data_IF_266605285286
#
_entry.id   IF_266605285286
#
_cell.length_a   1.000
_cell.length_b   1.000
_cell.length_c   1.000
_cell.angle_alpha   90.00
_cell.angle_beta   90.00
_cell.angle_gamma   90.00
#
_symmetry.space_group_name_H-M   'P 1'
#
loop_
_entity.id
_entity.type
_entity.pdbx_description
1 polymer ?
#
# COMPACT_ATOMS: atom_id res chain seq x y z
N UNK A 1 30.45 13.67 -15.90
CA UNK A 1 30.79 12.87 -15.37
C UNK A 1 31.25 13.35 -13.95
N UNK A 2 30.47 12.87 -13.14
CA UNK A 2 30.19 11.59 -12.46
C UNK A 2 28.75 11.18 -11.69
N UNK A 3 27.88 10.16 -12.25
CA UNK A 3 26.88 9.76 -11.56
C UNK A 3 26.71 9.53 -10.27
N UNK A 4 26.15 9.67 -9.23
CA UNK A 4 25.98 8.73 -8.21
C UNK A 4 24.63 8.09 -8.23
N UNK A 5 24.92 7.08 -8.68
CA UNK A 5 23.73 5.56 -8.67
C UNK A 5 23.71 5.44 -7.79
N UNK A 6 22.36 6.06 -6.90
CA UNK A 6 21.97 5.18 -5.60
C UNK A 6 21.39 3.71 -6.37
N UNK A 7 22.20 2.30 -6.00
CA UNK A 7 21.90 1.46 -6.22
C UNK A 7 21.08 0.21 -5.72
N UNK A 8 20.45 -0.49 -6.58
CA UNK A 8 19.41 -1.33 -6.63
C UNK A 8 19.68 -2.37 -4.88
N UNK A 9 20.86 -2.25 -4.07
CA UNK A 9 20.75 -3.24 -3.39
C UNK A 9 20.01 -2.82 -2.48
N UNK A 10 19.54 -3.28 -1.65
CA UNK A 10 18.40 -3.73 -0.43
C UNK A 10 19.64 -4.02 0.27
N UNK A 11 20.92 -3.20 0.63
CA UNK A 11 22.16 -3.68 1.64
C UNK A 11 21.35 -4.90 2.86
N UNK A 12 21.96 -6.09 2.94
CA UNK A 12 21.56 -6.48 4.38
C UNK A 12 21.81 -5.57 5.54
N UNK A 13 21.40 -5.19 6.58
CA UNK A 13 21.64 -4.53 7.81
C UNK A 13 23.40 -5.50 8.19
N UNK A 14 24.11 -4.39 8.25
CA UNK A 14 25.48 -4.48 8.54
C UNK A 14 25.60 -5.64 9.78
N UNK A 15 26.57 -6.49 9.73
CA UNK A 15 26.86 -7.53 10.64
C UNK A 15 27.10 -6.93 11.90
N UNK A 16 27.30 -5.64 12.20
CA UNK A 16 26.91 -4.47 12.98
C UNK A 16 25.58 -4.22 13.58
N UNK A 17 24.61 -4.70 13.06
CA UNK A 17 23.11 -3.68 13.15
C UNK A 17 22.46 -3.84 14.55
N UNK A 18 22.54 -5.21 14.90
CA UNK A 18 22.36 -5.43 16.29
C UNK A 18 23.56 -4.96 17.57
N UNK A 19 24.61 -5.12 17.38
CA UNK A 19 25.45 -4.39 18.30
C UNK A 19 25.40 -3.30 18.41
N UNK A 20 25.27 -2.13 17.39
CA UNK A 20 25.46 -1.17 17.29
C UNK A 20 24.03 -0.37 17.98
N UNK A 21 23.09 -0.95 18.14
CA UNK A 21 21.87 -1.10 19.40
C UNK A 21 21.97 -1.07 20.15
N UNK A 22 22.70 -2.35 20.71
CA UNK A 22 23.34 -3.06 21.58
C UNK A 22 24.10 -1.82 22.84
N UNK A 23 25.05 -1.72 21.90
CA UNK A 23 26.18 -0.99 22.33
C UNK A 23 25.91 0.43 22.34
N UNK A 24 24.81 0.98 21.48
CA UNK A 24 24.32 2.49 21.97
C UNK A 24 23.15 2.55 23.10
N UNK A 25 22.55 1.32 23.79
CA UNK A 25 21.67 1.24 24.96
C UNK A 25 22.39 0.72 25.55
N UNK A 26 24.06 0.35 25.99
CA UNK A 26 25.13 -0.26 26.81
C UNK A 26 25.63 1.38 27.17
N UNK A 27 25.78 2.21 26.28
CA UNK A 27 27.18 3.56 25.94
C UNK A 27 26.22 4.42 27.10
N UNK A 28 24.52 4.01 26.89
CA UNK A 28 23.79 5.30 27.11
C UNK A 28 23.33 4.81 29.04
N UNK A 29 23.27 3.64 28.88
CA UNK A 29 23.37 2.98 30.34
C UNK A 29 24.62 3.45 31.44
N UNK A 30 25.72 3.16 30.78
CA UNK A 30 27.48 3.29 30.96
C UNK A 30 26.98 5.14 31.84
N UNK A 31 26.71 6.00 30.59
CA UNK A 31 26.66 7.29 31.05
C UNK A 31 25.91 7.92 31.81
N UNK A 32 24.72 7.14 32.37
CA UNK A 32 23.94 7.33 33.16
C UNK A 32 24.24 6.49 34.43
N UNK A 33 25.13 5.30 34.97
CA UNK A 33 25.36 4.88 36.35
C UNK A 33 27.04 5.91 36.19
N UNK A 34 27.43 7.01 35.61
CA UNK A 34 28.95 7.56 35.70
C UNK A 34 28.10 8.96 35.94
N UNK A 35 26.89 9.51 35.93
CA UNK A 35 26.15 10.39 36.11
C UNK A 35 25.76 10.65 37.33
N UNK A 36 25.24 9.30 38.24
CA UNK A 36 24.87 9.63 39.40
C UNK A 36 26.22 9.26 40.53
N UNK A 37 27.28 8.56 40.25
CA UNK A 37 28.13 8.64 40.93
C UNK A 37 28.69 9.94 41.65
N UNK A 38 28.22 10.60 40.74
CA UNK A 38 29.17 11.84 41.08
C UNK A 38 28.27 13.78 41.69
N UNK A 39 28.64 13.19 43.01
CA UNK A 39 28.22 14.18 44.12
C UNK A 39 27.01 15.03 44.66
N UNK A 40 27.02 15.53 45.71
CA UNK A 40 25.41 15.87 46.30
C UNK A 40 25.73 17.46 45.73
N UNK A 41 24.13 18.04 45.44
CA UNK A 41 23.92 18.81 44.65
C UNK A 41 22.68 18.94 44.73
N UNK A 42 22.32 20.88 44.93
CA UNK A 42 20.78 20.97 44.59
C UNK A 42 19.89 20.37 43.66
N UNK A 43 19.10 20.03 44.90
CA UNK A 43 17.45 19.44 43.76
C UNK A 43 17.12 20.16 42.56
N UNK A 44 17.03 21.18 42.20
CA UNK A 44 16.85 21.78 40.73
C UNK A 44 17.99 21.24 39.89
N UNK A 45 19.20 20.94 39.93
CA UNK A 45 20.09 20.65 39.07
C UNK A 45 20.50 19.07 39.45
N UNK A 46 19.78 18.44 40.20
CA UNK A 46 19.53 16.92 40.39
C UNK A 46 18.29 16.51 39.23
N UNK A 47 17.53 17.55 39.28
CA UNK A 47 15.89 17.39 38.21
C UNK A 47 16.03 17.73 36.90
N UNK A 48 17.20 18.69 36.47
CA UNK A 48 17.59 19.36 35.06
C UNK A 48 18.42 18.14 34.64
N UNK A 49 19.19 17.65 35.51
CA UNK A 49 20.32 16.31 35.44
C UNK A 49 19.16 14.68 34.73
N UNK A 50 18.26 14.51 35.77
CA UNK A 50 17.35 13.50 35.23
C UNK A 50 16.36 13.52 34.59
N UNK A 51 16.03 14.49 33.97
CA UNK A 51 15.41 15.11 32.85
C UNK A 51 15.86 15.03 31.65
N UNK A 52 17.21 15.24 31.33
CA UNK A 52 17.93 15.17 30.24
C UNK A 52 18.21 13.79 30.30
N UNK A 53 18.42 13.01 31.37
CA UNK A 53 18.45 11.54 31.10
C UNK A 53 17.55 11.07 30.98
N UNK A 54 16.14 11.33 31.36
CA UNK A 54 15.01 10.87 30.78
C UNK A 54 15.13 10.67 29.61
N UNK A 55 14.99 11.77 28.99
CA UNK A 55 14.93 12.23 27.06
C UNK A 55 15.98 11.22 26.50
N UNK A 56 17.34 11.19 26.99
CA UNK A 56 18.22 10.81 25.92
C UNK A 56 18.00 8.88 26.01
N UNK A 57 17.57 8.68 27.05
CA UNK A 57 17.22 7.03 27.43
C UNK A 57 15.52 6.54 25.96
N UNK A 58 14.66 7.53 26.49
CA UNK A 58 13.74 7.65 25.10
C UNK A 58 14.07 8.04 24.04
N UNK A 59 14.72 8.80 23.35
CA UNK A 59 15.59 9.06 22.52
C UNK A 59 16.05 7.97 21.64
N UNK A 60 17.31 6.68 22.99
CA UNK A 60 17.62 5.77 22.43
C UNK A 60 16.62 4.68 21.55
N UNK A 61 15.63 4.54 22.94
CA UNK A 61 14.71 3.18 22.56
C UNK A 61 13.92 3.78 21.28
N UNK A 62 13.44 4.93 20.83
CA UNK A 62 12.98 5.11 20.09
C UNK A 62 13.78 5.10 18.58
N UNK A 63 15.45 5.20 18.43
CA UNK A 63 16.39 5.18 17.51
C UNK A 63 16.18 3.33 17.04
N UNK A 64 16.47 2.65 18.30
CA UNK A 64 16.53 1.05 18.12
C UNK A 64 15.21 0.52 17.80
N UNK A 65 14.29 1.10 18.29
CA UNK A 65 12.95 0.68 17.68
C UNK A 65 12.81 0.91 16.47
N UNK A 66 13.28 1.96 15.06
CA UNK A 66 13.31 2.63 14.53
C UNK A 66 14.07 1.26 13.40
N UNK A 67 15.49 0.95 13.72
CA UNK A 67 16.47 -0.15 13.66
C UNK A 67 15.70 -1.66 13.59
N UNK A 68 15.19 -1.52 14.36
CA UNK A 68 14.52 -2.90 14.30
C UNK A 68 13.17 -3.07 13.16
N UNK A 69 12.43 -2.03 13.49
CA UNK A 69 11.10 -2.15 12.13
C UNK A 69 12.23 -1.93 10.85
N UNK A 70 13.55 -1.69 10.98
CA UNK A 70 13.78 -1.78 9.75
C UNK A 70 14.35 -3.16 8.96
N UNK A 71 14.84 -4.14 10.02
CA UNK A 71 15.59 -4.95 10.19
C UNK A 71 14.08 -6.14 9.85
N UNK A 72 13.11 -5.57 10.12
CA UNK A 72 12.34 -6.62 10.13
C UNK A 72 11.01 -6.38 8.71
N UNK A 73 11.58 -5.19 8.44
CA UNK A 73 10.88 -5.08 6.87
C UNK A 73 12.24 -5.50 5.77
N UNK A 74 13.32 -5.82 6.12
CA UNK A 74 14.66 -6.21 5.69
C UNK A 74 13.97 -7.56 5.59
N UNK A 75 14.24 -8.25 6.46
CA UNK A 75 13.56 -9.52 6.85
C UNK A 75 12.93 -10.45 5.70
N UNK A 76 11.19 -9.62 5.48
CA UNK A 76 9.93 -9.66 5.10
C UNK A 76 10.45 -9.94 3.58
N UNK A 77 11.57 -8.87 3.06
CA UNK A 77 11.44 -9.05 1.45
C UNK A 77 12.40 -9.88 1.06
N UNK A 78 13.36 -10.47 1.75
CA UNK A 78 14.27 -11.25 1.74
C UNK A 78 13.68 -12.75 1.23
N UNK A 79 13.81 -13.30 -0.23
CA UNK A 79 13.79 -14.40 -0.83
C UNK A 79 13.83 -15.68 0.22
N UNK A 80 14.96 -15.16 0.96
CA UNK A 80 15.78 -16.57 1.68
C UNK A 80 15.06 -16.57 3.46
N UNK A 81 14.33 -15.20 3.69
CA UNK A 81 13.75 -15.11 5.38
C UNK A 81 12.66 -15.14 5.32
N UNK A 82 11.93 -14.12 4.21
CA UNK A 82 10.39 -14.56 4.02
C UNK A 82 9.51 -15.20 4.98
N UNK A 83 9.87 -16.68 4.65
CA UNK A 83 9.34 -18.12 5.58
C UNK A 83 9.32 -17.73 7.14
N UNK A 84 10.04 -17.04 7.53
CA UNK A 84 10.29 -16.73 8.91
C UNK A 84 8.80 -16.25 9.56
N UNK A 85 8.09 -15.71 9.18
CA UNK A 85 7.89 -13.94 9.42
C UNK A 85 6.16 -14.27 8.86
N UNK A 86 5.45 -15.13 8.61
CA UNK A 86 4.40 -15.32 8.31
C UNK A 86 3.86 -15.56 6.79
N UNK A 87 4.95 -16.09 6.15
CA UNK A 87 4.81 -15.91 4.14
C UNK A 87 4.09 -15.72 3.90
N UNK A 88 3.71 -13.79 4.13
CA UNK A 88 2.95 -13.18 3.35
C UNK A 88 3.25 -12.60 2.37
N UNK A 89 2.89 -12.49 1.28
CA UNK A 89 4.04 -12.21 -0.32
C UNK A 89 3.56 -10.41 -0.39
N UNK A 90 4.15 -9.71 -0.58
CA UNK A 90 4.46 -8.36 -0.11
C UNK A 90 4.85 -7.40 -1.46
N UNK A 91 3.80 -6.18 -1.48
CA UNK A 91 3.90 -5.46 -2.77
C UNK A 91 5.49 -4.69 -2.43
N UNK A 92 6.03 -4.92 -3.63
CA UNK A 92 7.12 -4.65 -3.51
C UNK A 92 7.90 -3.13 -4.41
N UNK A 93 8.35 -2.44 -3.85
CA UNK A 93 9.10 -1.07 -4.87
C UNK A 93 9.61 -1.45 -6.28
N UNK A 94 9.01 -1.13 -7.22
CA UNK A 94 9.96 -0.41 -8.28
C UNK A 94 10.52 0.97 -8.64
N UNK A 95 12.31 0.62 -8.92
CA UNK A 95 12.42 1.52 -9.11
C UNK A 95 12.23 3.09 -10.25
N UNK A 96 11.91 3.63 -9.72
CA UNK A 96 11.39 4.60 -11.06
C UNK A 96 12.21 4.92 -12.58
N UNK A 97 13.26 4.62 -12.13
CA UNK A 97 14.50 4.93 -13.43
C UNK A 97 13.73 3.84 -14.71
N UNK A 98 13.32 2.41 -13.74
CA UNK A 98 13.35 1.24 -14.31
C UNK A 98 11.78 1.08 -15.24
N UNK A 99 11.02 2.21 -14.98
CA UNK A 99 9.39 2.37 -15.21
C UNK A 99 9.84 3.30 -16.67
N UNK A 100 9.48 2.55 -17.96
CA UNK A 100 9.12 3.56 -19.22
C UNK A 100 8.12 4.74 -18.93
N UNK A 101 8.20 5.54 -19.54
CA UNK A 101 7.81 7.06 -19.53
C UNK A 101 6.52 6.66 -19.55
N UNK A 102 6.13 6.24 -20.58
CA UNK A 102 4.98 5.77 -21.24
C UNK A 102 3.59 4.92 -20.72
N UNK A 103 4.72 4.86 -19.14
CA UNK A 103 3.74 3.74 -18.59
C UNK A 103 3.78 3.85 -17.01
N UNK A 104 4.21 5.03 -17.00
CA UNK A 104 4.38 6.09 -15.68
C UNK A 104 3.04 6.51 -15.21
N UNK A 105 2.49 7.13 -15.87
CA UNK A 105 0.93 7.08 -15.60
C UNK A 105 -0.02 6.70 -16.79
N UNK A 106 -1.11 6.77 -16.08
CA UNK A 106 -2.50 5.90 -17.38
C UNK A 106 -3.56 7.66 -18.27
N UNK A 107 -3.14 7.48 -18.85
CA UNK A 107 -4.58 8.80 -19.85
C UNK A 107 -5.46 7.89 -20.41
N UNK A 108 -6.76 7.34 -19.88
CA UNK A 108 -7.99 7.55 -20.47
C UNK A 108 -8.53 8.31 -20.69
N UNK A 109 -9.38 8.52 -22.20
CA UNK A 109 -10.79 9.41 -22.14
C UNK A 109 -11.89 9.06 -21.07
N UNK A 110 -12.34 10.14 -20.63
CA UNK A 110 -13.36 9.94 -19.51
C UNK A 110 -14.45 8.92 -19.99
N UNK A 111 -14.94 8.80 -21.17
CA UNK A 111 -15.69 8.10 -21.89
C UNK A 111 -15.68 7.73 -23.21
N UNK A 112 -15.87 6.79 -24.04
CA UNK A 112 -16.16 6.52 -25.52
C UNK A 112 -17.06 5.92 -25.71
N UNK A 113 -17.66 6.02 -27.03
CA UNK A 113 -19.09 6.14 -27.79
C UNK A 113 -19.04 4.45 -27.87
N UNK A 114 -20.31 4.25 -28.46
CA UNK A 114 -20.30 2.53 -28.34
C UNK A 114 -19.79 1.58 -27.39
N UNK A 115 -20.00 1.87 -26.67
CA UNK A 115 -19.72 0.25 -26.04
C UNK A 115 -20.87 -0.05 -25.36
N UNK A 116 -20.54 -1.60 -25.17
CA UNK A 116 -20.95 -2.81 -25.24
C UNK A 116 -21.64 -2.39 -23.63
N UNK A 117 -20.91 -2.29 -22.50
CA UNK A 117 -21.38 -1.80 -20.88
C UNK A 117 -20.79 -1.02 -20.42
N UNK A 118 -21.36 -0.06 -19.76
CA UNK A 118 -21.02 0.61 -18.11
C UNK A 118 -20.54 -0.63 -17.25
N UNK A 119 -19.85 0.10 -16.39
CA UNK A 119 -19.07 -0.85 -15.48
C UNK A 119 -18.83 0.00 -14.38
N UNK A 120 -18.76 -0.48 -13.03
CA UNK A 120 -19.25 -0.06 -11.90
C UNK A 120 -18.31 -0.69 -10.80
N UNK A 121 -17.06 -0.01 -10.27
CA UNK A 121 -15.80 -0.58 -9.77
C UNK A 121 -15.94 0.39 -8.34
N UNK A 122 -15.90 -0.99 -7.65
CA UNK A 122 -16.04 0.09 -5.82
C UNK A 122 -15.35 -1.28 -5.08
N UNK A 123 -14.37 -0.67 -3.79
CA UNK A 123 -13.78 -1.65 -2.99
C UNK A 123 -14.09 -1.32 -1.66
N UNK A 124 -14.26 -2.19 -0.91
CA UNK A 124 -14.86 -2.05 0.37
C UNK A 124 -14.14 -2.83 1.48
N UNK A 125 -13.91 -2.27 2.87
CA UNK A 125 -13.51 -2.92 4.18
C UNK A 125 -14.09 -2.47 4.96
N UNK A 126 -14.81 -3.78 5.87
CA UNK A 126 -15.11 -3.66 7.01
C UNK A 126 -14.61 -4.78 8.35
N UNK A 127 -14.46 -4.79 9.11
CA UNK A 127 -13.69 -5.28 10.70
C UNK A 127 -12.25 -6.33 10.07
N UNK A 128 -11.39 -5.28 9.25
CA UNK A 128 -10.30 -6.28 8.70
C UNK A 128 -10.96 -7.30 7.37
N UNK A 129 -12.28 -7.41 7.05
CA UNK A 129 -11.91 -8.12 5.79
C UNK A 129 -12.34 -7.24 4.78
N UNK A 130 -11.80 -7.57 3.30
CA UNK A 130 -12.05 -6.57 2.53
C UNK A 130 -11.89 -7.14 1.22
N UNK A 131 -12.65 -6.40 -0.03
CA UNK A 131 -13.54 -7.35 -0.80
C UNK A 131 -13.56 -6.42 -1.94
N UNK A 132 -13.64 -6.50 -2.92
CA UNK A 132 -14.30 -5.70 -4.41
C UNK A 132 -15.11 -6.32 -5.36
N UNK A 133 -15.58 -5.30 -6.29
CA UNK A 133 -16.76 -5.84 -6.76
C UNK A 133 -16.72 -4.81 -8.30
N UNK A 134 -16.98 -5.84 -8.78
CA UNK A 134 -17.00 -5.43 -10.55
C UNK A 134 -18.29 -5.30 -10.90
N UNK A 135 -19.75 -4.34 -11.82
CA UNK A 135 -20.52 -4.05 -11.76
C UNK A 135 -20.86 -3.99 -13.43
N UNK A 136 -21.20 -4.81 -14.03
CA UNK A 136 -21.82 -4.43 -15.70
C UNK A 136 -23.02 -4.00 -15.84
N UNK A 137 -23.03 -3.02 -16.30
CA UNK A 137 -24.70 -2.60 -16.74
C UNK A 137 -24.84 -2.47 -18.33
N UNK A 138 -26.30 -2.88 -18.52
CA UNK A 138 -26.52 -2.54 -20.03
C UNK A 138 -28.07 -1.95 -20.13
N UNK A 139 -28.57 -0.72 -20.88
CA UNK A 139 -29.69 -0.28 -20.95
C UNK A 139 -30.37 0.25 -19.29
N UNK A 140 -29.50 0.38 -18.27
CA UNK A 140 -29.58 0.97 -17.23
C UNK A 140 -29.85 -0.55 -16.10
N UNK A 141 -29.74 -1.53 -16.51
CA UNK A 141 -30.01 -2.86 -15.95
C UNK A 141 -28.78 -3.60 -15.78
N UNK A 142 -28.54 -4.16 -14.73
CA UNK A 142 -27.45 -5.32 -14.35
C UNK A 142 -27.71 -6.34 -14.41
N UNK A 143 -26.34 -6.81 -15.75
CA UNK A 143 -26.36 -7.63 -16.13
C UNK A 143 -25.31 -8.99 -16.08
N UNK A 144 -24.32 -8.33 -15.05
CA UNK A 144 -23.26 -9.42 -14.04
C UNK A 144 -22.72 -8.48 -13.09
N UNK A 145 -22.25 -9.18 -11.54
CA UNK A 145 -21.25 -8.82 -10.94
C UNK A 145 -19.95 -9.61 -10.39
N UNK A 146 -19.12 -9.50 -10.73
CA UNK A 146 -17.63 -10.02 -10.16
C UNK A 146 -17.65 -9.39 -9.07
N UNK A 147 -17.60 -10.91 -8.15
CA UNK A 147 -17.32 -10.45 -6.49
C UNK A 147 -16.11 -10.64 -5.91
N UNK A 148 -15.23 -10.33 -5.17
CA UNK A 148 -13.86 -11.02 -4.72
C UNK A 148 -13.45 -10.73 -3.19
N UNK A 149 -13.39 -11.43 -2.78
CA UNK A 149 -12.95 -11.30 -1.24
C UNK A 149 -11.49 -11.49 -0.98
N UNK A 150 -10.45 -10.29 -0.39
CA UNK A 150 -9.58 -10.27 -0.53
C UNK A 150 -8.81 -10.57 1.21
N UNK A 151 -7.92 -10.96 1.51
CA UNK A 151 -7.00 -11.27 2.35
C UNK A 151 -7.05 -9.83 3.47
N UNK A 152 -7.03 -10.42 4.77
CA UNK A 152 -7.58 -9.67 6.12
C UNK A 152 -6.62 -8.16 5.98
N UNK A 153 -5.23 -8.49 5.32
CA UNK A 153 -3.94 -7.67 5.54
C UNK A 153 -4.43 -6.36 4.40
N UNK A 154 -5.18 -6.71 3.15
CA UNK A 154 -5.45 -5.58 2.21
C UNK A 154 -5.84 -4.38 2.48
N UNK A 155 -5.64 -3.35 1.69
CA UNK A 155 -6.39 -1.95 2.05
C UNK A 155 -7.77 -1.67 1.09
N UNK A 156 -8.64 -1.29 1.62
CA UNK A 156 -9.73 -0.27 1.09
C UNK A 156 -9.06 0.27 -0.86
N UNK A 157 -7.94 0.94 -0.95
CA UNK A 157 -7.45 1.17 -1.50
C UNK A 157 -6.49 0.02 -2.89
N UNK A 158 -6.35 -0.86 -1.97
CA UNK A 158 -6.24 -2.16 -2.91
C UNK A 158 -7.04 -2.37 -3.50
N UNK A 159 -8.27 -2.69 -2.92
CA UNK A 159 -10.08 -3.10 -3.23
C UNK A 159 -10.04 -2.40 -4.35
N UNK A 160 -9.94 -1.38 -4.50
CA UNK A 160 -10.67 -0.26 -5.29
C UNK A 160 -10.31 -0.02 -6.41
N UNK A 161 -8.60 0.09 -6.44
CA UNK A 161 -7.67 -0.28 -7.71
C UNK A 161 -7.45 -1.77 -8.22
N UNK A 162 -7.63 -2.58 -7.89
CA UNK A 162 -8.11 -4.37 -7.54
C UNK A 162 -9.19 -4.01 -8.74
N UNK A 163 -10.44 -3.80 -8.40
CA UNK A 163 -11.88 -3.65 -9.39
C UNK A 163 -11.45 -2.94 -10.58
N UNK A 164 -11.11 -2.07 -10.80
CA UNK A 164 -10.20 -1.00 -11.66
C UNK A 164 -9.29 -1.82 -12.79
N UNK A 165 -8.62 -2.50 -12.03
CA UNK A 165 -7.25 -3.11 -13.02
C UNK A 165 -8.49 -4.71 -13.45
N UNK A 166 -8.97 -4.99 -12.59
CA UNK A 166 -10.24 -6.35 -13.23
C UNK A 166 -11.24 -5.73 -14.47
N UNK A 167 -11.78 -4.89 -14.06
CA UNK A 167 -12.47 -4.15 -15.24
C UNK A 167 -12.30 -3.94 -16.70
N UNK A 168 -10.74 -3.41 -16.52
CA UNK A 168 -9.83 -3.23 -17.77
C UNK A 168 -9.48 -4.82 -18.53
N UNK A 169 -9.11 -5.76 -17.83
CA UNK A 169 -8.70 -7.05 -18.35
C UNK A 169 -9.99 -7.57 -18.34
N UNK A 170 -10.74 -7.49 -18.02
CA UNK A 170 -12.19 -8.41 -18.19
C UNK A 170 -12.48 -7.70 -19.57
N UNK A 171 -12.52 -6.43 -20.06
CA UNK A 171 -12.75 -5.27 -21.61
C UNK A 171 -11.93 -6.11 -22.01
N UNK A 172 -10.62 -5.98 -21.97
CA UNK A 172 -9.19 -6.25 -22.89
C UNK A 172 -9.26 -8.29 -23.23
N UNK A 173 -10.12 -9.12 -21.99
CA UNK A 173 -10.25 -10.48 -22.71
C UNK A 173 -11.18 -10.71 -23.66
N UNK A 174 -12.23 -10.05 -23.53
CA UNK A 174 -13.29 -10.02 -24.41
C UNK A 174 -13.61 -9.51 -25.39
N UNK A 175 -12.51 -8.22 -25.82
CA UNK A 175 -12.60 -7.30 -26.52
C UNK A 175 -13.91 -6.29 -26.35
N UNK A 176 -14.34 -5.89 -25.33
CA UNK A 176 -15.14 -4.88 -25.16
C UNK A 176 -15.16 -3.74 -24.67
N UNK A 177 -15.65 -2.71 -25.03
CA UNK A 177 -16.00 -1.26 -25.52
C UNK A 177 -16.55 -0.61 -24.05
N UNK A 178 -15.95 -0.15 -23.16
CA UNK A 178 -16.42 -0.18 -21.69
C UNK A 178 -16.24 1.17 -21.70
N UNK A 179 -17.15 1.65 -19.91
CA UNK A 179 -16.89 3.17 -19.51
C UNK A 179 -16.80 2.49 -18.07
N UNK A 180 -15.74 2.92 -17.31
CA UNK A 180 -15.43 2.85 -16.15
C UNK A 180 -15.68 3.77 -15.29
N UNK A 181 -16.29 3.53 -14.25
CA UNK A 181 -17.04 4.47 -13.39
C UNK A 181 -16.69 4.02 -11.89
N UNK A 182 -16.30 4.59 -11.11
CA UNK A 182 -15.40 4.66 -9.66
C UNK A 182 -15.28 6.08 -9.09
N UNK A 183 -15.85 5.59 -7.84
CA UNK A 183 -15.71 6.79 -6.61
C UNK A 183 -14.13 7.14 -5.90
N UNK A 184 -13.69 6.01 -6.26
CA UNK A 184 -11.98 5.96 -5.64
C UNK A 184 -11.13 7.53 -6.61
N UNK A 185 -11.25 8.59 -5.57
CA UNK A 185 -10.13 9.52 -6.32
C UNK A 185 -8.56 9.11 -5.93
N UNK A 186 -8.32 8.14 -4.50
CA UNK A 186 -7.11 7.77 -4.44
C UNK A 186 -6.77 6.78 -4.95
N UNK A 187 -7.56 5.97 -6.24
CA UNK A 187 -7.03 5.59 -7.07
C UNK A 187 -6.63 5.90 -8.31
N UNK A 188 -7.39 6.68 -8.60
CA UNK A 188 -7.50 7.95 -9.57
C UNK A 188 -6.18 8.59 -9.43
N UNK A 189 -5.85 8.95 -8.68
CA UNK A 189 -4.48 10.06 -8.17
C UNK A 189 -3.09 9.49 -8.56
N UNK A 190 -3.68 7.36 -7.93
CA UNK A 190 -2.33 6.65 -8.06
C UNK A 190 -2.34 6.16 -9.46
N UNK A 191 -3.19 6.36 -10.24
CA UNK A 191 -2.96 6.08 -11.78
C UNK A 191 -2.37 7.24 -12.54
N UNK A 192 -2.59 8.14 -12.33
CA UNK A 192 -2.56 9.43 -12.69
C UNK A 192 -0.94 9.88 -12.44
N UNK A 193 -0.29 9.03 -11.33
CA UNK A 193 0.97 9.85 -10.67
C UNK A 193 1.72 9.27 -10.94
N UNK A 194 3.56 9.82 -11.75
CA UNK A 194 4.09 9.46 -12.27
C UNK A 194 5.69 8.53 -11.45
N UNK A 195 5.05 9.07 -10.01
CA UNK A 195 5.99 8.82 -9.07
C UNK A 195 5.69 7.55 -8.12
N UNK A 196 4.24 6.88 -8.27
CA UNK A 196 4.07 5.61 -7.73
C UNK A 196 5.19 4.69 -7.92
N UNK A 197 5.79 4.23 -6.75
CA UNK A 197 6.73 3.24 -6.46
C UNK A 197 6.16 1.31 -7.01
N UNK A 198 4.97 1.50 -6.16
CA UNK A 198 4.29 0.37 -5.93
C UNK A 198 4.04 -0.69 -7.00
N UNK A 199 4.61 -1.68 -7.32
CA UNK A 199 4.45 -3.09 -8.36
C UNK A 199 3.04 -3.04 -8.43
N UNK A 200 2.33 -3.63 -8.01
CA UNK A 200 0.78 -3.64 -7.41
C UNK A 200 0.23 -1.98 -8.61
N UNK A 201 0.31 -1.22 -8.27
CA UNK A 201 -0.34 0.42 -9.07
C UNK A 201 0.98 0.38 -10.36
N UNK A 202 1.74 -0.36 -10.66
CA UNK A 202 2.50 -0.58 -11.84
C UNK A 202 1.98 -1.12 -12.85
N UNK A 203 1.46 -2.58 -11.98
CA UNK A 203 0.62 -3.62 -12.97
C UNK A 203 -0.68 -2.90 -13.22
N UNK A 204 -1.06 -2.27 -12.32
CA UNK A 204 -2.62 -1.60 -12.94
C UNK A 204 -2.48 -1.24 -14.34
N UNK A 205 -1.69 -0.19 -13.95
CA UNK A 205 -1.15 1.31 -15.22
C UNK A 205 -0.61 0.72 -16.42
N UNK A 206 -0.24 -0.51 -16.35
CA UNK A 206 0.30 -1.67 -17.63
C UNK A 206 -0.98 -2.06 -18.26
N UNK A 207 -1.94 -2.60 -17.67
CA UNK A 207 -2.92 -3.23 -18.02
C UNK A 207 -4.23 -2.04 -18.53
N UNK A 208 -4.36 -1.27 -17.82
CA UNK A 208 -5.07 -0.25 -18.61
C UNK A 208 -4.10 0.63 -19.17
N UNK A 209 -3.18 0.89 -19.82
CA UNK A 209 -2.45 1.49 -20.65
C UNK A 209 -2.84 0.45 -22.08
N UNK A 210 -3.12 -1.11 -21.71
CA UNK A 210 -2.88 -1.89 -22.70
C UNK A 210 -4.02 -2.16 -23.29
N UNK A 211 -5.53 -1.27 -22.97
CA UNK A 211 -6.95 -1.53 -23.67
C UNK A 211 -6.90 0.21 -23.89
N UNK A 212 -6.37 0.94 -24.29
CA UNK A 212 -6.08 2.30 -24.74
C UNK A 212 -7.65 2.29 -26.13
N UNK A 213 -8.63 2.84 -26.33
CA UNK A 213 -9.72 2.90 -26.96
C UNK A 213 -10.87 1.71 -26.73
N UNK A 214 -10.49 0.69 -25.95
CA UNK A 214 -11.45 0.05 -25.14
C UNK A 214 -12.16 0.40 -23.88
N UNK A 215 -11.40 1.00 -23.43
CA UNK A 215 -11.82 1.47 -21.67
C UNK A 215 -12.08 3.14 -21.98
N UNK A 216 -13.23 3.65 -21.82
CA UNK A 216 -13.52 5.40 -20.66
C UNK A 216 -13.19 4.94 -19.28
N UNK A 217 -12.70 6.12 -18.79
CA UNK A 217 -12.80 5.93 -17.19
C UNK A 217 -12.66 7.16 -16.54
N UNK A 218 -13.97 7.22 -15.97
CA UNK A 218 -14.65 8.41 -14.91
C UNK A 218 -14.74 8.65 -14.28
N UNK A 219 -14.62 9.34 -12.84
CA UNK A 219 -15.11 9.69 -11.64
C UNK A 219 -16.47 9.89 -11.94
N UNK A 220 -17.14 9.55 -10.67
CA UNK A 220 -18.18 9.36 -10.32
C UNK A 220 -18.44 9.85 -8.79
N UNK A 221 -19.40 10.82 -8.39
CA UNK A 221 -19.63 11.06 -6.75
C UNK A 221 -20.25 9.89 -5.83
N UNK A 222 -19.54 9.52 -4.84
CA UNK A 222 -19.76 8.66 -3.80
C UNK A 222 -21.52 9.01 -3.48
N UNK A 223 -22.23 8.11 -3.35
CA UNK A 223 -23.82 8.27 -2.52
C UNK A 223 -24.26 9.63 -2.98
N UNK A 224 -24.82 9.61 -4.07
CA UNK A 224 -25.44 10.42 -4.51
C UNK A 224 -26.63 9.77 -5.33
N UNK A 225 -27.06 8.82 -5.03
CA UNK A 225 -28.49 8.00 -6.00
C UNK A 225 -27.53 7.86 -7.40
N UNK A 226 -26.64 7.73 -7.94
CA UNK A 226 -26.11 7.10 -9.02
C UNK A 226 -25.97 5.56 -8.67
N UNK A 227 -26.99 5.26 -9.59
CA UNK A 227 -28.10 3.56 -8.78
C UNK A 227 -26.59 2.48 -8.97
N UNK A 228 -25.80 2.53 -10.02
CA UNK A 228 -24.90 1.51 -10.35
C UNK A 228 -23.75 2.13 -9.34
N UNK A 229 -23.24 2.62 -8.95
CA UNK A 229 -22.31 2.89 -7.81
C UNK A 229 -22.90 2.71 -6.74
N UNK A 230 -24.24 3.18 -6.64
CA UNK A 230 -24.69 2.20 -4.89
C UNK A 230 -24.73 0.79 -5.15
N UNK A 231 -24.94 0.29 -5.93
CA UNK A 231 -24.98 -1.09 -6.54
C UNK A 231 -23.53 -1.67 -6.16
N UNK A 232 -22.71 -1.20 -6.68
CA UNK A 232 -21.35 -1.82 -6.66
C UNK A 232 -20.68 -1.40 -5.60
N UNK A 233 -21.10 -0.79 -4.76
CA UNK A 233 -20.80 -0.71 -3.35
C UNK A 233 -21.72 -1.27 -2.20
N UNK A 234 -22.35 -2.03 -2.31
CA UNK A 234 -23.30 -3.24 -1.58
C UNK A 234 -22.79 -4.51 -2.47
N UNK A 235 -22.36 -4.13 -3.63
CA UNK A 235 -21.69 -5.52 -4.17
C UNK A 235 -20.73 -5.62 -3.28
N UNK A 236 -19.27 -4.61 -3.55
CA UNK A 236 -18.43 -4.81 -2.76
C UNK A 236 -17.82 -5.40 -1.13
N UNK A 237 -19.16 -4.55 -0.36
CA UNK A 237 -19.86 -5.12 1.06
C UNK A 237 -19.87 -6.73 1.18
N UNK A 238 -20.38 -6.96 0.31
CA UNK A 238 -21.03 -8.40 0.11
C UNK A 238 -19.98 -9.22 -0.10
N UNK A 239 -19.48 -8.84 -1.22
CA UNK A 239 -17.81 -9.87 -1.66
C UNK A 239 -17.25 -9.97 -0.15
N UNK A 240 -16.73 -8.91 0.96
CA UNK A 240 -16.37 -9.20 2.18
C UNK A 240 -16.81 -10.62 2.43
N UNK A 241 -17.27 -11.02 2.20
CA UNK A 241 -18.22 -12.80 3.19
C UNK A 241 -18.36 -13.43 1.89
N UNK A 242 -19.16 -13.20 0.71
CA UNK A 242 -19.50 -13.93 -0.49
C UNK A 242 -18.58 -14.21 -1.88
N UNK A 243 -17.71 -13.12 -2.09
CA UNK A 243 -16.83 -13.07 -2.85
C UNK A 243 -15.80 -14.71 -3.05
N UNK A 244 -15.72 -14.67 -4.11
CA UNK A 244 -14.46 -15.71 -4.44
C UNK A 244 -13.31 -15.04 -3.72
N UNK A 245 -12.54 -15.77 -3.67
CA UNK A 245 -10.76 -15.62 -3.32
C UNK A 245 -10.18 -15.21 -4.53
N UNK A 246 -9.61 -13.82 -4.23
CA UNK A 246 -8.65 -13.44 -4.57
C UNK A 246 -7.36 -12.92 -4.01
N UNK A 247 -5.85 -13.65 -4.32
CA UNK A 247 -4.92 -13.09 -3.69
C UNK A 247 -3.92 -12.26 -4.17
N UNK A 248 -4.06 -11.26 -3.64
CA UNK A 248 -3.12 -9.75 -3.85
C UNK A 248 -2.17 -9.60 -2.52
N UNK A 249 -0.34 -9.09 -3.49
CA UNK A 249 -0.22 -9.00 -2.41
C UNK A 249 -0.37 -7.74 -1.42
N UNK A 250 0.59 -8.40 -0.30
CA UNK A 250 0.15 -7.37 0.93
C UNK A 250 0.49 -5.81 0.56
N UNK A 251 -0.16 -4.92 1.42
CA UNK A 251 0.39 -3.37 0.74
C UNK A 251 1.70 -3.20 1.89
N UNK A 252 2.76 -2.22 1.96
CA UNK A 252 3.27 -1.90 3.12
C UNK A 252 2.89 -1.38 3.84
N UNK A 253 1.79 -0.77 3.75
CA UNK A 253 1.16 -0.11 5.18
C UNK A 253 0.70 -1.48 6.41
N UNK A 254 0.76 -2.64 5.47
CA UNK A 254 0.48 -3.73 6.38
C UNK A 254 1.84 -3.91 7.34
N UNK A 255 2.98 -3.79 6.97
CA UNK A 255 3.92 -4.04 7.68
C UNK A 255 4.10 -3.24 8.60
N UNK A 256 4.09 -1.84 8.02
CA UNK A 256 3.79 -1.37 9.50
C UNK A 256 3.46 -1.09 10.29
N UNK A 257 1.75 -1.80 9.98
CA UNK A 257 0.80 -1.81 11.34
C UNK A 257 1.25 -2.88 12.56
N UNK A 258 1.97 -4.17 11.55
CA UNK A 258 2.15 -5.49 12.27
C UNK A 258 3.26 -5.06 13.28
N UNK A 259 4.31 -3.89 12.87
CA UNK A 259 5.19 -3.37 13.55
C UNK A 259 5.22 -2.76 14.69
N UNK A 260 4.31 -1.90 14.85
CA UNK A 260 3.68 -0.71 15.61
C UNK A 260 2.92 -1.39 17.06
N UNK A 261 2.08 -2.98 16.72
CA UNK A 261 1.44 -3.44 17.77
C UNK A 261 2.58 -4.72 18.24
#
# INVERSE_FOLDING_TARGET
>A
MQLMAYDTTVFPPSDNFCSGAEEMVLQTLKAFIDSLSGKKSDDEKMRKKLTAIVHAIISTIRRADAEYIKFQIWVRRSTDYNNIIDNVSLDYNMPIKNIPSNRKYVSLPPQIQDIDFEVYADGSRIENKTGFAVCTFKDNENINNFCFKLQQHNSVFQAELAAIQYAANWAASNNYKINIYTDSLSSIMALKSASSRSSFVISAKNDLSAVKGLVGFSWVKAHVGIQGNEWADQQAKSAISTGVGLDIPAPRSYLRRKLKD
#
